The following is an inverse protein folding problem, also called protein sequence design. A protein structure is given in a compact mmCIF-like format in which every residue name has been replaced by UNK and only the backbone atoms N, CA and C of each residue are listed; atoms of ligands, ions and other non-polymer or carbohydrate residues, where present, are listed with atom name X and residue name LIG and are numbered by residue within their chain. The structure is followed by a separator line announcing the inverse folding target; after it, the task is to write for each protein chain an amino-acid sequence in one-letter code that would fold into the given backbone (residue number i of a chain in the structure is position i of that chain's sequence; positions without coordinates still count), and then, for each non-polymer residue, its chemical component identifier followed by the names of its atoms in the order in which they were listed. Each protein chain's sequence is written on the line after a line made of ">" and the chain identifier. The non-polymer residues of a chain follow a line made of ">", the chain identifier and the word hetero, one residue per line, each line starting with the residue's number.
data_IF_626816134662
#
_entry.id   IF_626816134662
#
_cell.length_a   1.000
_cell.length_b   1.000
_cell.length_c   1.000
_cell.angle_alpha   90.00
_cell.angle_beta   90.00
_cell.angle_gamma   90.00
#
_symmetry.space_group_name_H-M   'P 1'
#
loop_
_entity.id
_entity.type
_entity.pdbx_description
1 polymer ?
#
# COMPACT_ATOMS: atom_id res chain seq x y z
N UNK A 1 -5.58 35.82 -24.62
CA UNK A 1 -4.16 35.38 -23.80
C UNK A 1 -4.20 34.66 -24.07
N UNK A 2 -2.91 33.99 -25.00
CA UNK A 2 -2.47 32.33 -25.26
C UNK A 2 -1.97 32.08 -24.15
N UNK A 3 -2.55 31.20 -23.61
CA UNK A 3 -2.28 30.38 -22.16
C UNK A 3 -1.15 29.65 -22.70
N UNK A 4 -0.35 29.09 -22.11
CA UNK A 4 0.49 27.98 -22.34
C UNK A 4 0.23 26.69 -21.70
N UNK A 5 -0.54 26.14 -22.62
CA UNK A 5 -0.82 24.80 -21.83
C UNK A 5 0.24 23.17 -21.97
N UNK A 6 0.68 23.39 -20.57
CA UNK A 6 1.73 22.27 -20.24
C UNK A 6 0.69 21.17 -20.47
N UNK A 7 1.46 20.05 -21.50
CA UNK A 7 1.40 19.15 -22.25
C UNK A 7 1.82 17.60 -20.90
N UNK A 8 3.17 17.99 -20.73
CA UNK A 8 4.27 16.95 -19.90
C UNK A 8 5.03 17.53 -19.50
N UNK A 9 5.37 17.12 -18.19
CA UNK A 9 6.24 17.24 -17.34
C UNK A 9 7.10 16.29 -16.73
N UNK A 10 8.36 16.33 -16.82
CA UNK A 10 9.13 14.50 -16.14
C UNK A 10 9.95 15.50 -15.13
N UNK A 11 10.36 14.59 -14.00
CA UNK A 11 11.12 15.37 -12.68
C UNK A 11 11.62 14.40 -12.25
N UNK A 12 13.33 13.74 -12.13
CA UNK A 12 14.08 12.73 -11.83
C UNK A 12 15.16 13.50 -10.33
N UNK A 13 15.12 13.01 -9.50
CA UNK A 13 16.19 13.14 -8.60
C UNK A 13 16.67 11.92 -7.61
N UNK A 14 18.09 12.92 -6.84
CA UNK A 14 18.18 11.68 -5.92
C UNK A 14 18.64 12.51 -5.55
N UNK A 15 18.29 12.01 -3.76
CA UNK A 15 18.18 12.60 -2.16
C UNK A 15 18.87 11.86 -1.28
N UNK A 16 20.64 12.27 -1.13
CA UNK A 16 21.55 11.44 -0.31
C UNK A 16 20.62 11.57 0.99
N UNK A 17 20.02 12.45 1.99
CA UNK A 17 19.57 12.53 3.37
C UNK A 17 18.07 13.51 2.97
N UNK A 18 17.40 13.03 4.12
CA UNK A 18 16.17 14.19 4.24
C UNK A 18 15.92 13.19 5.54
N UNK A 19 15.39 14.54 6.47
CA UNK A 19 15.37 14.40 7.70
C UNK A 19 13.24 14.32 7.78
N UNK A 20 13.04 12.99 8.37
CA UNK A 20 11.47 13.01 8.48
C UNK A 20 11.24 12.11 9.74
N UNK A 21 10.29 12.74 10.69
CA UNK A 21 10.17 12.32 12.27
C UNK A 21 11.47 11.89 12.71
N UNK A 22 12.57 12.56 12.75
CA UNK A 22 13.44 13.26 13.28
C UNK A 22 14.60 11.11 12.64
N UNK A 23 14.21 10.54 11.87
CA UNK A 23 15.58 9.93 11.18
C UNK A 23 15.55 10.40 10.21
N UNK A 24 16.41 10.35 9.46
CA UNK A 24 17.54 10.52 8.68
C UNK A 24 17.49 9.84 7.13
N UNK A 25 16.47 9.80 6.58
CA UNK A 25 16.56 8.57 5.37
C UNK A 25 17.77 9.04 4.40
N UNK A 26 18.40 7.80 3.91
CA UNK A 26 19.56 7.90 2.70
C UNK A 26 18.77 7.16 1.68
N UNK A 27 19.96 7.63 0.88
CA UNK A 27 19.74 7.04 -0.54
C UNK A 27 18.24 6.87 -1.39
N UNK A 28 17.53 8.09 -1.47
CA UNK A 28 16.08 7.77 -2.29
C UNK A 28 16.67 8.46 -3.15
N UNK A 29 16.08 8.06 -4.39
CA UNK A 29 15.80 8.18 -5.81
C UNK A 29 13.98 8.72 -6.06
N UNK A 30 13.92 9.35 -7.07
CA UNK A 30 12.57 9.60 -7.04
C UNK A 30 12.32 9.85 -8.60
N UNK A 31 11.73 9.28 -9.72
CA UNK A 31 11.55 9.79 -10.58
C UNK A 31 10.11 9.30 -10.96
N UNK A 32 9.28 11.07 -11.84
CA UNK A 32 7.85 11.04 -12.15
C UNK A 32 7.96 11.20 -13.05
N UNK A 33 6.69 11.36 -13.88
CA UNK A 33 5.92 11.73 -15.41
C UNK A 33 4.94 12.52 -15.20
N UNK A 34 4.57 13.26 -16.06
CA UNK A 34 2.88 13.78 -16.00
C UNK A 34 2.64 13.89 -17.66
N UNK A 35 2.09 13.68 -18.09
CA UNK A 35 1.74 13.48 -19.88
C UNK A 35 0.74 12.80 -20.14
N UNK A 36 -0.43 14.08 -20.93
CA UNK A 36 -1.63 13.72 -21.27
C UNK A 36 -2.94 13.23 -20.34
N UNK A 37 -2.45 13.36 -18.94
CA UNK A 37 -3.07 12.78 -17.84
C UNK A 37 -2.98 11.69 -17.08
N UNK A 38 -1.90 11.32 -17.38
CA UNK A 38 -1.24 10.15 -17.01
C UNK A 38 0.16 10.64 -16.17
N UNK A 39 -0.11 10.12 -15.02
CA UNK A 39 1.15 10.03 -14.03
C UNK A 39 1.78 8.89 -14.16
N UNK A 40 2.91 9.20 -14.18
CA UNK A 40 3.49 7.99 -13.33
C UNK A 40 5.08 8.14 -12.42
N UNK A 41 5.12 7.29 -11.62
CA UNK A 41 6.52 7.70 -10.55
C UNK A 41 7.06 6.61 -9.81
N UNK A 42 8.14 6.49 -10.02
CA UNK A 42 9.21 5.43 -8.98
C UNK A 42 9.27 5.73 -8.36
N UNK A 43 9.57 5.65 -7.18
CA UNK A 43 10.09 5.48 -5.97
C UNK A 43 11.58 4.27 -5.50
N UNK A 44 12.79 4.60 -5.04
CA UNK A 44 13.52 3.65 -4.39
C UNK A 44 14.19 4.31 -3.26
N UNK A 45 14.42 3.79 -2.11
CA UNK A 45 14.77 3.83 -0.97
C UNK A 45 16.01 3.13 -0.81
N UNK A 46 16.77 3.06 -0.57
CA UNK A 46 17.83 2.14 -0.18
C UNK A 46 18.88 2.94 1.50
N UNK A 47 17.89 2.85 2.38
CA UNK A 47 18.75 2.97 3.47
C UNK A 47 18.81 1.72 4.07
N UNK A 48 19.91 2.32 5.73
CA UNK A 48 20.19 1.03 6.90
C UNK A 48 18.89 -0.03 7.36
N UNK A 49 17.96 0.99 7.32
CA UNK A 49 16.81 0.45 8.00
C UNK A 49 15.71 0.11 6.92
N UNK A 50 15.36 0.68 6.11
CA UNK A 50 14.54 0.77 5.06
C UNK A 50 15.25 0.67 3.92
N UNK A 51 13.94 -0.29 2.98
CA UNK A 51 14.99 -0.72 1.22
C UNK A 51 13.15 -1.34 0.70
N UNK A 52 13.18 -0.04 -0.06
CA UNK A 52 11.99 -0.38 -0.61
C UNK A 52 12.26 0.65 -2.45
N UNK A 53 11.48 -0.31 -3.22
CA UNK A 53 11.35 -0.16 -5.13
C UNK A 53 9.60 0.10 -5.10
N UNK A 54 9.05 1.00 -5.17
CA UNK A 54 7.72 1.27 -5.59
C UNK A 54 7.72 1.86 -7.15
N UNK A 55 6.56 1.41 -7.78
CA UNK A 55 6.28 2.19 -9.11
C UNK A 55 4.79 2.07 -8.91
N UNK A 56 3.84 3.14 -9.80
CA UNK A 56 2.88 3.41 -10.33
C UNK A 56 2.48 4.09 -11.36
N UNK A 57 1.40 4.11 -11.29
CA UNK A 57 0.62 4.96 -12.71
C UNK A 57 -0.74 4.96 -12.18
N UNK A 58 -1.29 6.41 -12.78
CA UNK A 58 -2.39 6.98 -12.45
C UNK A 58 -3.02 7.29 -13.97
N UNK A 59 -3.87 6.92 -14.41
CA UNK A 59 -4.61 7.91 -15.53
C UNK A 59 -5.79 8.42 -14.90
N UNK A 60 -5.99 9.98 -15.46
CA UNK A 60 -6.72 10.50 -14.85
C UNK A 60 -7.58 11.34 -16.73
N UNK A 61 -7.58 10.31 -17.47
CA UNK A 61 -7.62 10.91 -19.10
C UNK A 61 -9.16 10.59 -18.79
N UNK A 62 -9.96 9.73 -17.90
CA UNK A 62 -11.26 9.32 -18.23
C UNK A 62 -12.33 9.54 -16.53
N UNK A 63 -13.02 10.24 -16.69
CA UNK A 63 -14.18 9.53 -15.92
C UNK A 63 -14.19 8.56 -14.07
N UNK A 64 -13.67 7.39 -15.13
CA UNK A 64 -13.15 6.05 -14.83
C UNK A 64 -11.29 6.26 -14.57
N UNK A 65 -10.82 6.94 -13.50
CA UNK A 65 -9.53 6.85 -13.55
C UNK A 65 -8.95 5.05 -13.36
N UNK A 66 -7.66 5.12 -14.01
CA UNK A 66 -6.90 3.97 -13.59
C UNK A 66 -5.96 4.10 -13.21
N UNK A 67 -5.55 3.52 -12.12
CA UNK A 67 -4.45 2.85 -10.80
C UNK A 67 -3.22 1.99 -11.04
N UNK A 68 -2.55 1.71 -11.04
CA UNK A 68 -1.62 0.61 -11.01
C UNK A 68 -0.52 0.98 -9.99
N UNK A 69 -0.10 0.18 -8.86
CA UNK A 69 0.95 0.03 -7.96
C UNK A 69 1.80 -0.99 -7.93
N UNK A 70 3.26 -1.02 -7.87
CA UNK A 70 3.67 -2.25 -7.42
C UNK A 70 4.59 -1.50 -6.31
N UNK A 71 4.52 -2.65 -5.38
CA UNK A 71 5.86 -2.01 -4.17
C UNK A 71 6.58 -3.50 -3.60
N UNK A 72 7.86 -3.37 -3.57
CA UNK A 72 8.34 -4.40 -2.97
C UNK A 72 9.37 -3.83 -1.70
N UNK A 73 9.00 -3.95 -0.53
CA UNK A 73 9.56 -3.99 0.31
C UNK A 73 10.43 -5.22 1.14
N UNK A 74 11.79 -4.55 0.56
CA UNK A 74 12.76 -5.49 0.89
C UNK A 74 12.85 -5.54 2.59
N UNK A 75 13.08 -4.42 3.47
CA UNK A 75 13.49 -4.46 4.68
C UNK A 75 12.78 -3.15 5.18
N UNK A 76 12.24 -3.31 5.86
CA UNK A 76 11.84 -2.18 7.44
C UNK A 76 11.73 -2.38 8.54
N UNK A 77 12.36 -1.42 9.16
CA UNK A 77 12.40 -1.55 10.82
C UNK A 77 11.57 -0.33 11.49
N UNK A 78 10.01 -0.79 11.42
CA UNK A 78 9.07 0.33 12.14
C UNK A 78 10.25 1.33 12.84
N UNK A 79 10.61 0.59 14.00
CA UNK A 79 10.77 1.71 15.04
C UNK A 79 11.44 2.47 14.84
N UNK A 80 12.92 1.76 14.08
CA UNK A 80 14.24 2.37 13.70
C UNK A 80 13.99 3.73 13.32
N UNK A 81 13.58 3.62 12.57
CA UNK A 81 12.63 4.50 11.48
C UNK A 81 11.50 5.64 12.31
N UNK A 82 11.84 5.83 12.96
CA UNK A 82 10.39 6.48 14.00
C UNK A 82 9.42 6.32 13.34
N UNK A 83 8.64 5.49 12.45
CA UNK A 83 7.11 5.21 12.14
C UNK A 83 6.68 4.80 13.39
N UNK A 84 6.56 3.60 14.63
CA UNK A 84 6.18 3.14 15.85
C UNK A 84 6.59 2.70 16.27
N UNK A 85 6.56 2.83 17.65
CA UNK A 85 7.50 1.77 18.44
C UNK A 85 6.46 0.69 19.39
N UNK A 86 5.89 0.61 18.51
CA UNK A 86 4.63 -0.76 18.66
C UNK A 86 5.53 -2.32 18.03
N UNK A 87 6.22 -1.58 17.03
CA UNK A 87 7.00 -2.89 16.61
C UNK A 87 8.46 -3.52 17.47
N UNK A 88 8.72 -3.16 18.14
CA UNK A 88 10.08 -3.04 18.74
C UNK A 88 11.17 -3.14 17.44
N UNK A 89 11.69 -4.32 17.79
CA UNK A 89 13.56 -4.96 16.74
C UNK A 89 12.97 -5.68 15.93
N UNK A 90 11.07 -5.63 15.55
CA UNK A 90 10.91 -6.03 14.07
C UNK A 90 11.18 -5.67 13.02
N UNK A 91 11.75 -6.70 11.71
CA UNK A 91 11.78 -6.61 10.73
C UNK A 91 10.51 -6.85 9.98
N UNK A 92 10.21 -5.64 8.81
CA UNK A 92 8.89 -6.27 7.87
C UNK A 92 9.39 -6.26 6.52
N UNK A 93 8.80 -7.37 5.56
CA UNK A 93 9.15 -7.63 4.30
C UNK A 93 8.04 -7.77 3.60
N UNK A 94 7.38 -7.48 2.70
CA UNK A 94 6.68 -7.73 1.55
C UNK A 94 6.27 -7.18 0.40
N UNK A 95 5.33 -7.70 -0.58
CA UNK A 95 5.21 -7.07 -2.08
C UNK A 95 3.53 -6.45 -1.86
N UNK A 96 3.63 -5.55 -2.42
CA UNK A 96 2.05 -5.14 -3.11
C UNK A 96 1.88 -5.06 -4.45
N UNK A 97 0.84 -5.28 -5.01
CA UNK A 97 0.49 -5.21 -6.33
C UNK A 97 -1.13 -4.87 -6.40
N UNK A 98 -1.32 -3.26 -6.98
CA UNK A 98 -2.65 -3.13 -7.06
C UNK A 98 -2.73 -2.29 -8.36
N UNK A 99 -4.03 -2.87 -8.69
CA UNK A 99 -5.06 -2.55 -9.70
C UNK A 99 -6.42 -1.97 -9.82
N UNK A 100 -6.08 -0.68 -10.15
CA UNK A 100 -7.72 -0.43 -9.84
C UNK A 100 -8.68 0.43 -10.96
N UNK A 101 -9.81 0.83 -11.37
CA UNK A 101 -10.50 1.48 -11.91
C UNK A 101 -11.66 1.76 -10.93
N UNK A 102 -12.22 3.22 -11.31
CA UNK A 102 -13.01 3.87 -10.51
C UNK A 102 -13.24 5.59 -10.59
N UNK A 103 -14.33 5.60 -10.24
CA UNK A 103 -14.35 7.00 -9.89
C UNK A 103 -13.32 7.47 -8.85
N UNK A 104 -13.99 7.18 -8.03
CA UNK A 104 -13.45 7.40 -6.35
C UNK A 104 -13.45 5.73 -5.84
N UNK A 105 -12.63 6.28 -4.60
CA UNK A 105 -12.65 4.70 -3.86
C UNK A 105 -13.57 3.65 -3.37
N UNK A 106 -14.98 4.39 -2.96
CA UNK A 106 -16.03 3.73 -3.15
C UNK A 106 -16.94 2.33 -4.12
N UNK A 107 -16.04 3.36 -5.24
CA UNK A 107 -16.59 2.81 -6.69
C UNK A 107 -15.55 1.89 -7.64
N UNK A 108 -14.47 1.77 -6.64
CA UNK A 108 -12.91 1.18 -6.97
C UNK A 108 -13.23 -0.26 -7.70
N UNK A 109 -13.22 -0.79 -8.72
CA UNK A 109 -13.43 -2.01 -9.46
C UNK A 109 -12.05 -2.65 -9.43
N UNK A 110 -11.62 -3.72 -9.09
CA UNK A 110 -9.95 -4.38 -9.61
C UNK A 110 -9.32 -4.87 -8.23
N UNK A 111 -8.50 -4.94 -7.96
CA UNK A 111 -7.85 -5.74 -6.57
C UNK A 111 -6.30 -5.62 -6.33
N UNK A 112 -6.16 -5.99 -4.66
CA UNK A 112 -5.06 -5.63 -4.27
C UNK A 112 -4.46 -7.19 -3.83
N UNK A 113 -3.24 -7.00 -4.31
CA UNK A 113 -2.68 -8.72 -4.09
C UNK A 113 -1.58 -8.15 -2.79
N UNK A 114 -1.33 -8.50 -1.87
CA UNK A 114 -0.08 -8.56 -0.89
C UNK A 114 0.94 -9.94 -0.41
N UNK A 115 2.26 -10.12 -0.97
CA UNK A 115 2.71 -11.59 -0.92
C UNK A 115 3.87 -11.43 -0.26
N UNK A 116 4.34 -12.59 0.02
CA UNK A 116 5.34 -12.69 0.38
C UNK A 116 6.04 -11.48 1.90
N UNK A 117 4.86 -11.70 2.70
CA UNK A 117 5.20 -10.60 3.68
C UNK A 117 5.60 -11.40 4.92
N UNK A 118 6.81 -10.92 5.59
CA UNK A 118 7.35 -11.92 6.70
C UNK A 118 7.74 -10.32 7.94
N UNK A 119 6.90 -10.83 9.30
CA UNK A 119 7.35 -10.22 9.96
C UNK A 119 8.30 -10.55 11.17
N UNK A 120 9.26 -10.61 11.23
CA UNK A 120 10.31 -11.19 12.14
C UNK A 120 11.65 -10.41 12.82
N UNK A 121 11.52 -11.02 14.43
CA UNK A 121 11.77 -10.27 15.68
C UNK A 121 12.12 -11.41 17.07
N UNK A 122 13.01 -11.16 17.52
CA UNK A 122 13.01 -12.34 18.59
C UNK A 122 11.85 -13.07 19.18
N UNK A 123 10.53 -12.15 19.22
CA UNK A 123 9.37 -12.62 19.54
C UNK A 123 8.43 -13.23 19.09
N UNK A 124 8.91 -12.80 17.77
CA UNK A 124 7.29 -12.32 16.52
C UNK A 124 8.26 -13.31 15.20
N UNK A 125 7.45 -14.11 14.56
CA UNK A 125 8.23 -15.04 13.20
C UNK A 125 6.36 -15.08 12.46
N UNK A 126 5.99 -14.59 11.76
CA UNK A 126 4.63 -14.39 10.82
C UNK A 126 5.47 -14.52 9.60
N UNK A 127 4.95 -15.09 8.64
CA UNK A 127 4.71 -15.16 7.16
C UNK A 127 3.28 -15.41 6.49
N UNK A 128 3.15 -14.44 5.68
CA UNK A 128 1.96 -14.90 5.17
C UNK A 128 2.12 -14.79 3.24
N UNK A 129 2.03 -15.79 2.50
CA UNK A 129 2.49 -16.20 1.31
C UNK A 129 1.55 -14.96 0.65
N UNK A 130 0.65 -15.48 0.42
CA UNK A 130 -0.10 -14.31 -0.46
C UNK A 130 -1.66 -13.99 0.14
N UNK A 131 -2.23 -12.87 0.17
CA UNK A 131 -3.90 -12.23 0.24
C UNK A 131 -4.07 -11.59 -0.74
N UNK A 132 -5.15 -11.90 -1.44
CA UNK A 132 -5.69 -11.32 -2.74
C UNK A 132 -7.02 -10.60 -1.81
N UNK A 133 -7.34 -9.15 -2.24
CA UNK A 133 -8.44 -8.56 -2.20
C UNK A 133 -9.20 -7.94 -3.31
N UNK A 134 -10.01 -8.44 -4.08
CA UNK A 134 -10.59 -8.17 -5.04
C UNK A 134 -12.07 -7.46 -4.12
N UNK A 135 -12.23 -6.47 -5.67
CA UNK A 135 -13.54 -5.35 -5.64
C UNK A 135 -13.88 -4.98 -6.41
N UNK A 136 -15.42 -5.23 -6.73
CA UNK A 136 -16.17 -4.78 -7.72
C UNK A 136 -17.68 -5.07 -8.18
N UNK A 137 -18.39 -4.94 -9.22
CA UNK A 137 -19.68 -5.19 -8.99
C UNK A 137 -20.32 -6.66 -9.85
N UNK A 138 -21.28 -7.35 -8.98
CA UNK A 138 -21.97 -8.42 -9.55
C UNK A 138 -23.22 -7.89 -9.78
N UNK A 139 -23.53 -8.35 -10.64
CA UNK A 139 -25.07 -7.59 -11.56
C UNK A 139 -24.71 -5.67 -10.79
N UNK A 140 -25.88 -5.37 -10.10
CA UNK A 140 -25.69 -4.04 -9.25
C UNK A 140 -25.59 -4.27 -7.72
N UNK A 141 -25.15 -5.20 -7.32
CA UNK A 141 -24.58 -5.53 -6.36
C UNK A 141 -22.64 -5.09 -6.07
N UNK A 142 -22.40 -4.50 -5.42
CA UNK A 142 -20.85 -4.53 -4.78
C UNK A 142 -20.37 -5.35 -4.29
N UNK A 143 -19.14 -5.91 -4.21
CA UNK A 143 -18.73 -6.98 -3.61
C UNK A 143 -17.15 -6.26 -3.31
N UNK A 144 -16.47 -6.81 -1.95
CA UNK A 144 -15.40 -6.85 -1.26
C UNK A 144 -15.07 -8.18 -1.43
N UNK A 145 -14.13 -9.41 -1.85
CA UNK A 145 -13.34 -10.35 -1.28
C UNK A 145 -11.85 -10.68 -1.25
N UNK A 146 -11.84 -11.37 -0.22
CA UNK A 146 -10.46 -11.39 0.06
C UNK A 146 -10.24 -12.84 0.35
N UNK A 147 -9.17 -13.49 -0.48
CA UNK A 147 -8.39 -14.62 0.24
C UNK A 147 -7.06 -14.71 0.32
N UNK A 148 -6.92 -15.83 1.61
CA UNK A 148 -5.45 -15.62 1.86
C UNK A 148 -5.03 -17.14 2.32
N UNK A 149 -4.18 -17.28 2.86
CA UNK A 149 -3.58 -18.39 3.89
C UNK A 149 -4.43 -18.84 4.58
N UNK A 150 -4.78 -17.44 5.55
CA UNK A 150 -5.35 -17.45 6.83
C UNK A 150 -6.89 -17.94 6.89
N UNK A 151 -7.42 -17.62 5.41
CA UNK A 151 -9.38 -17.80 5.21
C UNK A 151 -9.79 -16.64 4.30
N UNK A 152 -11.11 -16.97 3.93
CA UNK A 152 -11.48 -16.08 2.54
C UNK A 152 -12.44 -15.62 3.39
N UNK A 153 -12.65 -14.10 3.11
CA UNK A 153 -13.92 -13.28 3.29
C UNK A 153 -14.83 -12.65 2.47
N UNK A 154 -15.74 -12.34 1.94
CA UNK A 154 -16.72 -11.92 1.11
C UNK A 154 -18.05 -11.28 1.83
N UNK A 155 -17.89 -10.04 0.86
CA UNK A 155 -19.03 -9.09 1.86
C UNK A 155 -19.53 -8.37 0.26
N UNK A 156 -20.93 -8.29 0.36
CA UNK A 156 -21.93 -8.18 -0.78
C UNK A 156 -23.26 -7.23 -0.68
N UNK A 157 -22.83 -6.14 -1.32
CA UNK A 157 -24.24 -5.11 -0.94
C UNK A 157 -23.26 -3.69 -1.17
N UNK A 158 -23.69 -3.12 -0.11
CA UNK A 158 -23.38 -1.26 -0.27
C UNK A 158 -22.45 -1.09 0.93
N UNK A 159 -21.50 -0.54 0.91
CA UNK A 159 -20.33 -0.41 2.02
C UNK A 159 -19.82 0.68 1.64
N UNK A 160 -18.65 1.27 2.76
CA UNK A 160 -17.89 2.04 2.58
C UNK A 160 -16.68 1.87 3.23
N UNK A 161 -15.62 2.04 2.12
CA UNK A 161 -14.11 1.54 2.40
C UNK A 161 -13.57 1.55 3.52
N UNK A 162 -13.56 2.85 3.82
CA UNK A 162 -13.08 3.46 4.95
C UNK A 162 -13.33 2.98 6.70
N UNK A 163 -14.98 2.48 6.34
CA UNK A 163 -15.43 1.96 7.57
C UNK A 163 -14.74 0.51 8.06
N UNK A 164 -14.67 -0.25 6.33
CA UNK A 164 -14.04 -1.93 6.29
C UNK A 164 -12.79 -1.60 6.66
N UNK A 165 -12.06 -1.27 6.14
CA UNK A 165 -10.61 -0.90 6.50
C UNK A 165 -10.29 -1.08 7.86
N UNK A 166 -10.76 -0.29 8.83
CA UNK A 166 -10.95 -0.60 10.03
C UNK A 166 -11.12 -2.05 10.84
N UNK A 167 -12.84 -2.54 9.93
CA UNK A 167 -13.66 -4.20 10.70
C UNK A 167 -12.17 -4.75 9.82
N UNK A 168 -11.82 -4.79 8.43
CA UNK A 168 -10.79 -5.76 8.66
C UNK A 168 -9.58 -5.72 9.15
N UNK A 169 -8.68 -4.34 10.02
CA UNK A 169 -7.70 -4.51 10.81
C UNK A 169 -8.42 -5.40 11.99
N UNK A 170 -9.48 -4.87 12.47
CA UNK A 170 -9.90 -5.73 13.48
C UNK A 170 -10.25 -7.34 13.87
N UNK A 171 -10.40 -7.42 12.62
CA UNK A 171 -10.62 -8.96 12.20
C UNK A 171 -9.04 -10.16 12.15
N UNK A 172 -8.29 -9.44 11.53
CA UNK A 172 -6.70 -9.43 11.82
C UNK A 172 -6.06 -9.50 13.04
N UNK A 173 -6.55 -8.34 13.84
CA UNK A 173 -5.75 -8.74 15.01
C UNK A 173 -6.68 -9.59 16.20
N UNK A 174 -7.93 -9.91 15.35
CA UNK A 174 -8.65 -11.46 16.36
C UNK A 174 -8.31 -12.43 15.68
N UNK A 175 -7.34 -12.67 14.80
CA UNK A 175 -6.74 -13.73 14.16
C UNK A 175 -5.20 -13.98 14.96
N UNK A 176 -4.37 -12.70 14.60
CA UNK A 176 -3.31 -12.57 14.89
C UNK A 176 -2.88 -11.96 16.20
N UNK A 177 -3.02 -11.96 17.33
CA UNK A 177 -3.34 -11.19 18.33
C UNK A 177 -1.70 -10.75 19.05
N UNK A 178 -0.98 -11.29 18.63
CA UNK A 178 0.45 -10.81 18.89
C UNK A 178 1.15 -10.29 17.62
N UNK A 179 0.37 -10.07 16.45
CA UNK A 179 1.19 -9.04 15.77
C UNK A 179 1.59 -7.58 16.07
N UNK A 180 2.60 -7.45 16.04
CA UNK A 180 2.96 -6.35 16.39
C UNK A 180 1.77 -5.31 15.02
N UNK A 181 1.70 -4.23 15.95
CA UNK A 181 1.03 -2.47 15.52
C UNK A 181 -0.50 -2.50 15.35
N UNK A 182 -1.02 -3.67 15.75
CA UNK A 182 -2.25 -4.46 15.96
C UNK A 182 -3.18 -3.92 16.95
N UNK A 183 -4.37 -2.91 16.81
CA UNK A 183 -5.62 -2.95 18.22
C UNK A 183 -5.39 -4.21 18.69
N UNK A 184 -5.40 -3.93 20.04
CA UNK A 184 -5.88 -5.30 21.15
C UNK A 184 -6.80 -5.40 21.15
N UNK A 185 -7.30 -6.74 21.20
CA UNK A 185 -8.51 -6.90 21.32
C UNK A 185 -8.78 -6.98 22.84
N UNK A 186 -9.65 -6.48 22.88
CA UNK A 186 -10.47 -6.60 24.37
C UNK A 186 -11.03 -7.99 24.19
N UNK A 187 -10.80 -8.59 25.12
CA UNK A 187 -12.11 -9.89 25.22
C UNK A 187 -13.60 -9.33 25.43
#
# INVERSE_FOLDING_TARGET
>A
RNGTSITSIAASGKIDLIEYKKYPYQNITIDGSYSKKNIEGLLKVYDPNVSLEASGSVDISKKQKKVNITAYLNKLKPQSVMLSDKWGDAMVTGNIIADFNGSDINNANGQVIISNVAVKSETTDYDLNEMKIMSGYDEDKHFLRMDSDFGNAEIIGQFNYNTLAQTIINIIAKKLPTLPGLPKTTK
#
